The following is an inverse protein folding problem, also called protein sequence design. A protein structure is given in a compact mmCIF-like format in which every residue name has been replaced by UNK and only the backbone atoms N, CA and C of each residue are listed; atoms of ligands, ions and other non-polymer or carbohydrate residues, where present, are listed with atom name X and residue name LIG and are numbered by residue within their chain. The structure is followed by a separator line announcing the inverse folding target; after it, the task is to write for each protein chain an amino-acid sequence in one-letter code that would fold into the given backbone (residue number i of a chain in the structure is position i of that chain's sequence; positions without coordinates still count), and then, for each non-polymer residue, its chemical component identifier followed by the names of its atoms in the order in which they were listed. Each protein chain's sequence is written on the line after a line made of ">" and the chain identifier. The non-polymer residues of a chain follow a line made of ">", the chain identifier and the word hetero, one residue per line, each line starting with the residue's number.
data_IF_220423000242
#
_entry.id   IF_220423000242
#
_cell.length_a   1.000
_cell.length_b   1.000
_cell.length_c   1.000
_cell.angle_alpha   90.00
_cell.angle_beta   90.00
_cell.angle_gamma   90.00
#
_symmetry.space_group_name_H-M   'P 1'
#
loop_
_entity.id
_entity.type
_entity.pdbx_description
1 polymer ?
#
# COMPACT_ATOMS: atom_id res chain seq x y z
N UNK A 1 -0.65 11.87 -2.24
CA UNK A 1 -0.21 11.54 -3.57
C UNK A 1 0.60 9.94 -3.57
N UNK A 2 0.44 9.45 -4.89
CA UNK A 2 0.78 8.27 -5.19
C UNK A 2 2.17 8.98 -6.09
N UNK A 3 3.53 8.41 -5.99
CA UNK A 3 4.51 9.42 -7.21
C UNK A 3 5.78 8.23 -6.78
N UNK A 4 6.68 8.73 -8.04
CA UNK A 4 8.00 7.72 -8.04
C UNK A 4 9.07 8.59 -7.35
N UNK A 5 9.95 8.17 -7.09
CA UNK A 5 10.97 8.88 -5.83
C UNK A 5 12.42 7.14 -5.69
N UNK A 6 13.28 7.83 -5.16
CA UNK A 6 14.18 7.25 -4.87
C UNK A 6 14.10 6.53 -3.87
N UNK A 7 15.39 5.14 -3.09
CA UNK A 7 15.64 4.28 -1.82
C UNK A 7 16.66 3.78 -1.87
N UNK A 8 17.49 3.67 -1.11
CA UNK A 8 18.60 3.19 -0.65
C UNK A 8 18.78 2.30 -0.28
N UNK A 9 18.97 0.95 -0.78
CA UNK A 9 19.46 -0.61 -0.35
C UNK A 9 20.80 -1.35 -0.46
N UNK A 10 21.08 -1.31 0.50
CA UNK A 10 22.48 -1.74 0.72
C UNK A 10 23.27 -1.43 0.15
N UNK A 11 23.26 0.48 -0.22
CA UNK A 11 24.32 1.06 -0.55
C UNK A 11 24.13 1.44 -1.98
N UNK A 12 23.16 0.66 -2.47
CA UNK A 12 22.79 1.10 -4.07
C UNK A 12 21.11 1.83 -4.11
N UNK A 13 21.23 2.97 -4.79
CA UNK A 13 19.78 3.35 -5.31
C UNK A 13 19.23 3.17 -6.51
N UNK A 14 17.41 2.75 -6.02
CA UNK A 14 16.78 2.03 -6.83
C UNK A 14 15.84 3.44 -7.25
N UNK A 15 15.04 3.46 -7.75
CA UNK A 15 13.57 4.24 -8.14
C UNK A 15 12.78 3.17 -7.50
N UNK A 16 12.05 3.67 -6.22
CA UNK A 16 10.88 3.16 -6.04
C UNK A 16 9.68 4.19 -6.42
N UNK A 17 8.57 3.25 -5.87
CA UNK A 17 7.42 4.40 -5.44
C UNK A 17 6.53 4.39 -4.18
N UNK A 18 6.15 5.11 -3.89
CA UNK A 18 5.27 5.29 -2.85
C UNK A 18 4.00 6.34 -2.69
N UNK A 19 3.30 6.08 -1.27
CA UNK A 19 2.27 7.29 -1.22
C UNK A 19 3.03 8.38 -0.21
N UNK A 20 3.00 9.27 -0.17
CA UNK A 20 3.47 10.72 0.26
C UNK A 20 5.01 10.88 0.46
N UNK A 21 5.70 10.11 0.04
CA UNK A 21 7.01 9.64 -0.12
C UNK A 21 8.11 8.52 -1.28
N UNK A 22 8.85 8.25 -0.93
CA UNK A 22 9.41 7.52 -1.77
C UNK A 22 9.42 6.08 -2.02
N UNK A 23 9.05 5.35 -1.05
CA UNK A 23 8.52 3.89 -0.71
C UNK A 23 7.42 3.67 0.23
N UNK A 24 6.75 2.97 0.38
CA UNK A 24 5.82 2.56 0.98
C UNK A 24 4.17 3.56 0.97
N UNK A 25 3.84 3.60 1.99
CA UNK A 25 2.78 4.76 2.53
C UNK A 25 2.88 5.01 3.91
N UNK A 26 2.02 6.49 4.78
CA UNK A 26 1.78 5.99 5.96
C UNK A 26 1.10 5.11 6.59
N UNK A 27 1.00 5.07 7.46
CA UNK A 27 -0.15 3.97 8.48
C UNK A 27 -1.35 5.22 8.28
N UNK A 28 -2.61 4.28 7.99
CA UNK A 28 -4.33 5.34 7.98
C UNK A 28 -4.69 4.60 9.09
N UNK A 29 -4.98 5.48 10.08
CA UNK A 29 -5.86 5.08 11.67
C UNK A 29 -7.42 5.48 11.08
N UNK A 30 -7.96 4.49 11.12
CA UNK A 30 -9.68 4.86 10.72
C UNK A 30 -10.28 4.49 11.93
N UNK A 31 -11.41 4.87 11.98
CA UNK A 31 -12.73 4.71 13.26
C UNK A 31 -13.66 4.55 12.69
N UNK A 32 -14.11 3.25 13.55
CA UNK A 32 -15.36 2.50 13.33
C UNK A 32 -16.49 3.65 14.00
N UNK A 33 -17.60 3.82 12.96
CA UNK A 33 -18.67 4.97 12.61
C UNK A 33 -18.43 6.00 11.77
N UNK A 34 -16.90 6.25 11.65
CA UNK A 34 -16.80 7.94 11.14
C UNK A 34 -16.47 7.67 9.29
N UNK A 35 -16.58 8.92 8.94
CA UNK A 35 -16.78 9.09 7.86
C UNK A 35 -15.25 9.69 7.31
N UNK A 36 -14.46 9.20 6.37
CA UNK A 36 -13.38 9.60 6.63
C UNK A 36 -13.40 9.82 4.56
N UNK A 37 -13.16 11.31 4.01
CA UNK A 37 -12.94 11.52 2.37
C UNK A 37 -11.16 11.40 2.39
N UNK A 38 -10.86 10.38 1.24
CA UNK A 38 -9.57 10.60 1.08
C UNK A 38 -9.06 11.03 -0.22
N UNK A 39 -8.63 12.21 -0.69
CA UNK A 39 -8.30 12.54 -1.98
C UNK A 39 -6.83 11.93 -2.37
N UNK A 40 -6.76 11.38 -3.59
CA UNK A 40 -5.72 10.24 -4.01
C UNK A 40 -5.05 11.07 -5.66
N UNK A 41 -4.11 11.95 -5.58
CA UNK A 41 -3.68 12.13 -6.63
C UNK A 41 -2.76 11.20 -7.30
N UNK A 42 -2.54 10.59 -8.25
CA UNK A 42 -1.41 9.96 -9.09
C UNK A 42 -0.42 11.13 -10.13
N UNK A 43 0.68 10.96 -9.48
CA UNK A 43 1.67 11.83 -9.97
C UNK A 43 3.01 10.58 -11.14
N UNK A 44 2.24 9.46 -10.87
CA UNK A 44 3.39 8.19 -11.85
C UNK A 44 2.95 8.55 -13.13
N UNK A 45 3.72 8.17 -14.50
CA UNK A 45 3.69 8.57 -15.53
C UNK A 45 2.87 7.45 -16.40
N UNK A 46 2.13 6.34 -15.84
CA UNK A 46 1.08 5.37 -15.58
C UNK A 46 -0.25 5.32 -14.78
N UNK A 47 -1.31 4.62 -15.20
CA UNK A 47 -2.33 4.17 -14.44
C UNK A 47 -2.16 3.88 -13.18
N UNK A 48 -2.85 4.00 -12.16
CA UNK A 48 -2.75 3.50 -10.93
C UNK A 48 -4.51 2.94 -10.59
N UNK A 49 -4.37 2.39 -9.61
CA UNK A 49 -5.67 2.58 -8.50
C UNK A 49 -5.05 2.80 -6.76
N UNK A 50 -5.76 2.79 -6.01
CA UNK A 50 -5.59 2.33 -4.80
C UNK A 50 -7.19 1.74 -4.04
N UNK A 51 -6.50 0.47 -3.53
CA UNK A 51 -7.44 -0.48 -3.37
C UNK A 51 -7.38 -0.36 -1.79
N UNK A 52 -8.33 -0.23 -1.51
CA UNK A 52 -8.84 -0.25 0.33
C UNK A 52 -9.15 -2.21 0.71
N UNK A 53 -7.87 -2.65 0.55
CA UNK A 53 -7.82 -4.17 1.32
C UNK A 53 -8.25 -4.55 2.64
N UNK A 54 -9.34 -5.36 2.52
CA UNK A 54 -10.12 -5.77 3.77
C UNK A 54 -11.46 -4.74 4.53
N UNK A 55 -11.41 -4.13 3.79
CA UNK A 55 -12.36 -2.61 3.95
C UNK A 55 -13.57 -3.17 3.37
N UNK A 56 -14.91 -3.23 4.15
CA UNK A 56 -16.01 -3.22 4.18
C UNK A 56 -16.69 -2.26 3.68
N UNK A 57 -16.50 -1.89 2.30
CA UNK A 57 -16.79 -0.79 1.40
C UNK A 57 -17.40 -1.02 0.28
N UNK A 58 -18.36 -0.05 -0.07
CA UNK A 58 -18.94 -0.06 -1.32
C UNK A 58 -17.75 -0.22 -2.48
N UNK A 59 -18.57 -1.24 -3.79
CA UNK A 59 -17.18 -1.12 -4.68
C UNK A 59 -16.83 -0.27 -5.62
N UNK A 60 -17.81 1.04 -5.53
CA UNK A 60 -17.60 2.03 -5.98
C UNK A 60 -15.96 3.14 -5.98
N UNK A 61 -16.10 2.93 -4.50
CA UNK A 61 -14.75 3.21 -3.28
C UNK A 61 -13.79 2.36 -3.00
N UNK A 62 -13.76 1.70 -2.85
CA UNK A 62 -13.05 0.15 -2.66
C UNK A 62 -11.58 0.40 -3.51
N UNK A 63 -11.60 0.72 -4.62
CA UNK A 63 -10.59 1.09 -5.26
C UNK A 63 -9.71 -0.42 -6.34
N UNK A 64 -10.62 -0.91 -6.48
CA UNK A 64 -10.55 -2.12 -7.49
C UNK A 64 -10.26 -1.92 -8.88
N UNK A 65 -10.20 -2.75 -10.01
CA UNK A 65 -9.67 -2.66 -11.19
C UNK A 65 -10.19 -1.64 -11.94
N UNK A 66 -11.51 -1.05 -11.54
CA UNK A 66 -12.50 0.04 -11.99
C UNK A 66 -12.26 1.48 -11.68
N UNK A 67 -11.46 1.39 -10.10
CA UNK A 67 -10.97 2.66 -9.57
C UNK A 67 -9.79 3.04 -10.42
N UNK A 68 -9.68 3.85 -11.51
CA UNK A 68 -8.50 3.39 -12.51
C UNK A 68 -8.15 5.41 -12.19
N UNK A 69 -7.03 5.40 -12.02
CA UNK A 69 -6.54 6.92 -11.77
C UNK A 69 -5.62 7.06 -12.70
N UNK A 70 -5.85 8.34 -13.64
CA UNK A 70 -4.92 8.52 -14.84
C UNK A 70 -3.53 9.29 -14.39
N UNK A 71 -2.69 9.27 -15.19
CA UNK A 71 -1.06 9.65 -14.85
C UNK A 71 -1.93 11.21 -14.79
N UNK A 72 -1.45 11.96 -13.58
CA UNK A 72 -1.82 13.27 -13.30
C UNK A 72 -3.07 13.77 -12.80
N UNK A 73 -4.13 12.68 -12.65
CA UNK A 73 -5.17 12.04 -12.24
C UNK A 73 -5.76 12.53 -10.94
N UNK A 74 -6.63 12.53 -10.18
CA UNK A 74 -7.38 12.85 -8.75
C UNK A 74 -8.67 12.08 -8.94
N UNK A 75 -8.37 11.11 -7.54
CA UNK A 75 -10.12 10.43 -7.16
C UNK A 75 -9.87 10.54 -5.88
N UNK A 76 -10.91 11.83 -5.47
CA UNK A 76 -11.53 11.48 -4.30
C UNK A 76 -12.45 10.43 -3.89
N UNK A 77 -12.47 9.26 -2.62
CA UNK A 77 -13.73 8.81 -2.34
C UNK A 77 -13.90 8.72 -0.61
N UNK A 78 -15.26 8.74 -0.40
CA UNK A 78 -15.63 8.86 1.27
C UNK A 78 -15.59 7.10 1.43
N UNK A 79 -14.87 7.06 2.46
CA UNK A 79 -14.77 5.81 2.97
C UNK A 79 -15.99 5.70 3.85
N UNK A 80 -16.86 4.92 4.63
CA UNK A 80 -18.04 5.01 5.67
C UNK A 80 -17.39 3.64 6.39
N UNK A 81 -16.38 3.68 7.00
CA UNK A 81 -16.30 2.28 7.96
C UNK A 81 -16.69 2.12 9.15
N UNK A 82 -17.87 0.79 8.84
CA UNK A 82 -18.97 0.49 10.16
C UNK A 82 -18.38 -1.53 10.34
N UNK A 83 -16.67 -1.49 9.96
CA UNK A 83 -16.27 -2.88 10.68
C UNK A 83 -15.96 -2.83 11.53
N UNK A 84 -15.79 -4.13 12.67
CA UNK A 84 -14.73 -3.83 13.72
C UNK A 84 -13.15 -3.57 13.65
N UNK A 85 -12.67 -3.53 14.35
CA UNK A 85 -11.18 -3.25 14.83
C UNK A 85 -10.43 -4.43 14.14
N UNK A 86 -9.72 -3.88 13.04
CA UNK A 86 -8.78 -4.84 12.31
C UNK A 86 -7.31 -3.90 11.54
N UNK A 87 -6.58 -4.84 11.03
CA UNK A 87 -5.19 -4.86 10.85
C UNK A 87 -5.20 -4.98 9.19
N UNK A 88 -5.48 -3.40 8.18
CA UNK A 88 -5.81 -4.21 7.13
C UNK A 88 -4.35 -3.14 6.09
N UNK A 89 -4.69 -3.07 4.84
CA UNK A 89 -3.80 -2.84 3.96
C UNK A 89 -4.14 -1.78 2.82
N UNK A 90 -3.60 -0.96 2.40
CA UNK A 90 -3.88 -0.44 0.61
C UNK A 90 -2.81 -0.59 -0.40
N UNK A 91 -2.67 -0.95 -1.32
CA UNK A 91 -2.03 -1.01 -2.56
C UNK A 91 -2.98 -0.54 -4.05
N UNK A 92 -2.24 -0.72 -4.94
CA UNK A 92 -2.62 -0.75 -6.66
C UNK A 92 -3.94 -2.00 -6.67
N UNK A 93 -4.71 -2.47 -7.33
CA UNK A 93 -5.38 -3.21 -7.82
C UNK A 93 -5.42 -2.94 -9.76
N UNK A 94 -4.68 -2.17 -10.61
CA UNK A 94 -4.75 -2.03 -11.75
C UNK A 94 -4.66 -3.53 -12.13
N UNK A 95 -5.20 -3.74 -13.09
CA UNK A 95 -5.58 -4.97 -14.06
C UNK A 95 -4.14 -4.86 -14.27
N UNK A 96 -3.71 -6.40 -14.86
CA UNK A 96 -2.19 -6.15 -15.05
C UNK A 96 -0.98 -5.70 -14.97
N UNK A 97 -1.18 -4.94 -13.62
CA UNK A 97 0.19 -4.43 -13.38
C UNK A 97 0.10 -4.32 -11.70
N UNK A 98 -0.82 -4.71 -10.66
CA UNK A 98 -0.71 -4.71 -9.61
C UNK A 98 0.83 -4.92 -9.17
N UNK A 99 1.09 -6.46 -9.25
CA UNK A 99 2.20 -7.16 -9.01
C UNK A 99 3.23 -6.65 -8.71
N UNK A 100 3.42 -5.63 -10.74
CA UNK A 100 4.78 -4.36 -10.78
C UNK A 100 4.48 -3.28 -9.40
N UNK A 101 3.49 -2.85 -9.88
CA UNK A 101 3.34 -1.30 -8.76
C UNK A 101 3.35 -1.72 -7.36
N UNK A 102 3.32 -3.01 -6.80
CA UNK A 102 3.35 -3.48 -5.42
C UNK A 102 4.70 -3.21 -5.16
N UNK A 103 5.80 -4.26 -6.23
CA UNK A 103 7.14 -5.09 -6.28
C UNK A 103 8.08 -3.16 -5.93
N UNK A 104 7.40 -2.25 -6.98
CA UNK A 104 7.99 -0.57 -6.80
C UNK A 104 7.68 -0.31 -5.65
N UNK A 105 7.06 -0.75 -4.81
CA UNK A 105 6.64 -0.13 -3.15
C UNK A 105 5.37 0.38 -2.49
N UNK A 106 4.42 0.16 -3.98
CA UNK A 106 3.34 0.79 -3.50
C UNK A 106 2.73 0.12 -2.73
N UNK A 107 2.11 0.52 -1.28
CA UNK A 107 1.84 -0.36 0.26
C UNK A 107 1.03 0.43 1.06
N UNK A 108 0.88 0.25 1.84
CA UNK A 108 0.67 1.06 3.39
C UNK A 108 -0.11 0.21 4.20
N UNK A 109 -0.44 0.53 5.58
CA UNK A 109 -1.03 0.11 6.41
C UNK A 109 -2.23 1.32 6.02
N UNK A 110 -3.34 -0.15 6.86
CA UNK A 110 -4.56 0.77 7.56
C UNK A 110 -4.54 -0.24 8.92
N UNK A 111 -5.68 0.75 9.84
CA UNK A 111 -5.83 0.33 11.26
C UNK A 111 -7.28 0.83 11.48
N UNK A 112 -8.16 0.18 11.53
CA UNK A 112 -9.41 0.24 12.32
C UNK A 112 -9.44 -0.09 13.51
N UNK A 113 -9.98 1.07 14.10
CA UNK A 113 -10.68 1.31 15.85
C UNK A 113 -11.93 1.06 16.23
N UNK A 114 -12.11 0.42 16.74
CA UNK A 114 -13.49 0.61 17.00
C UNK A 114 -13.53 1.03 19.23
N UNK A 115 -14.45 0.81 19.56
CA UNK A 115 -14.75 1.11 21.48
C UNK A 115 -14.64 -0.15 22.10
N UNK A 116 -14.48 -1.24 21.27
CA UNK A 116 -14.19 -2.47 22.01
C UNK A 116 -12.47 -2.52 21.97
N UNK A 117 -12.03 -2.73 20.98
CA UNK A 117 -10.58 -2.91 21.02
C UNK A 117 -9.72 -1.59 22.13
N UNK A 118 -10.68 -0.35 22.13
CA UNK A 118 -10.31 0.61 22.91
C UNK A 118 -10.01 0.19 24.50
N UNK A 119 -11.14 -0.33 24.72
CA UNK A 119 -11.66 -1.40 26.40
C UNK A 119 -10.24 -2.56 26.96
N UNK A 120 -9.30 -2.99 25.44
CA UNK A 120 -8.92 -4.03 25.94
C UNK A 120 -7.12 -3.34 26.22
N UNK A 121 -6.76 -4.02 27.00
CA UNK A 121 -5.54 -3.65 28.27
C UNK A 121 -4.16 -4.41 26.77
N UNK A 122 -4.25 -3.89 25.96
CA UNK A 122 -3.27 -4.06 24.83
C UNK A 122 -1.91 -2.78 24.66
N UNK A 123 -1.19 -3.04 24.17
CA UNK A 123 -0.14 -1.80 24.00
C UNK A 123 -1.12 -1.06 23.04
N UNK A 124 -1.11 0.45 23.53
CA UNK A 124 -1.70 1.36 22.24
C UNK A 124 -0.89 2.77 21.45
N UNK A 125 0.21 2.66 22.67
CA UNK A 125 1.46 4.20 22.54
C UNK A 125 1.86 3.48 21.14
N UNK A 126 1.56 4.30 19.73
CA UNK A 126 1.49 3.96 18.92
C UNK A 126 3.53 4.33 18.69
N UNK A 127 4.39 3.57 17.79
CA UNK A 127 5.67 3.56 17.78
C UNK A 127 6.45 3.49 18.46
N UNK A 128 6.15 2.66 19.77
CA UNK A 128 6.83 2.55 21.28
C UNK A 128 6.37 1.39 21.74
N UNK A 129 5.10 0.74 22.29
CA UNK A 129 4.70 -0.27 22.22
C UNK A 129 3.62 -0.93 21.33
N UNK A 130 3.00 -0.15 20.41
CA UNK A 130 2.15 -0.65 19.02
C UNK A 130 3.45 -0.35 18.25
N UNK A 131 3.74 -0.98 17.39
CA UNK A 131 4.57 -0.65 16.66
C UNK A 131 3.87 -1.58 15.05
N UNK A 132 3.95 -0.88 13.99
CA UNK A 132 3.50 -1.07 13.08
C UNK A 132 4.97 -1.97 12.10
N UNK A 133 4.33 -3.24 11.84
CA UNK A 133 5.58 -4.40 10.72
C UNK A 133 5.36 -4.77 9.43
N UNK A 134 5.39 -3.86 8.14
CA UNK A 134 5.48 -4.13 7.19
C UNK A 134 6.53 -5.28 6.60
N UNK A 135 6.82 -6.36 6.37
CA UNK A 135 7.47 -7.28 5.78
C UNK A 135 7.54 -7.49 4.15
N UNK A 136 8.47 -6.95 3.61
CA UNK A 136 8.31 -7.12 1.64
C UNK A 136 9.54 -8.23 1.59
N UNK A 137 9.49 -8.59 0.51
CA UNK A 137 10.66 -9.18 -0.15
C UNK A 137 10.95 -7.89 -1.43
N UNK A 138 11.92 -8.36 -1.94
CA UNK A 138 12.53 -7.42 -3.31
C UNK A 138 13.54 -8.34 -3.51
N UNK A 139 13.99 -7.76 -5.02
CA UNK A 139 14.60 -8.24 -5.88
C UNK A 139 15.26 -7.43 -7.03
N UNK A 140 16.69 -7.37 -7.09
CA UNK A 140 17.53 -6.20 -7.30
C UNK A 140 18.51 -6.92 -8.68
N UNK A 141 18.33 -6.32 -9.78
CA UNK A 141 19.75 -6.31 -10.61
C UNK A 141 20.68 -5.68 -10.20
N UNK A 142 22.06 -6.09 -11.14
CA UNK A 142 23.15 -5.65 -11.10
C UNK A 142 23.37 -4.23 -10.84
N UNK A 143 22.83 -3.12 -10.98
CA UNK A 143 22.76 -2.03 -10.96
C UNK A 143 21.62 -1.47 -10.01
N UNK A 144 21.17 -2.42 -9.04
CA UNK A 144 20.49 -2.31 -7.88
C UNK A 144 19.21 -1.76 -7.87
N UNK A 145 18.49 -1.88 -8.64
CA UNK A 145 17.30 -1.32 -9.73
C UNK A 145 16.00 -2.29 -9.46
N UNK A 146 14.99 -2.75 -8.83
CA UNK A 146 13.84 -3.41 -8.71
C UNK A 146 14.03 -4.17 -9.98
N UNK A 147 13.69 -4.98 -9.66
CA UNK A 147 13.67 -6.18 -11.00
C UNK A 147 12.75 -7.27 -11.02
N UNK A 148 11.69 -7.07 -11.39
CA UNK A 148 10.16 -7.56 -11.50
C UNK A 148 10.26 -8.23 -13.05
N UNK A 149 10.68 -9.19 -13.03
CA UNK A 149 10.49 -10.06 -13.94
C UNK A 149 9.14 -11.14 -13.93
N UNK A 150 8.83 -11.29 -14.88
CA UNK A 150 7.60 -12.39 -15.06
C UNK A 150 8.07 -13.45 -15.66
N UNK A 151 8.24 -14.72 -15.47
CA UNK A 151 7.82 -15.93 -16.70
C UNK A 151 6.82 -16.50 -16.13
N UNK A 152 6.70 -17.88 -17.12
CA UNK A 152 5.57 -19.20 -16.66
C UNK A 152 5.43 -19.32 -15.20
N UNK A 153 6.81 -19.52 -14.40
CA UNK A 153 6.70 -19.98 -12.97
C UNK A 153 6.53 -18.89 -12.29
N UNK A 154 6.60 -17.39 -12.41
CA UNK A 154 6.64 -16.51 -11.63
C UNK A 154 4.80 -15.80 -11.99
N UNK A 155 4.18 -16.31 -12.97
CA UNK A 155 2.80 -15.97 -12.97
C UNK A 155 2.33 -17.34 -12.91
N UNK A 156 2.51 -18.28 -12.07
CA UNK A 156 2.01 -19.42 -11.75
C UNK A 156 1.79 -19.34 -10.35
N UNK A 157 2.96 -19.22 -9.23
CA UNK A 157 3.73 -19.37 -8.23
C UNK A 157 3.58 -18.00 -7.88
N UNK A 158 3.43 -16.92 -8.32
CA UNK A 158 4.37 -15.58 -7.88
C UNK A 158 5.50 -15.34 -8.16
N UNK A 159 5.89 -14.43 -7.89
CA UNK A 159 7.05 -13.47 -7.85
C UNK A 159 7.77 -13.26 -6.83
N UNK A 160 8.68 -13.57 -6.26
CA UNK A 160 9.65 -13.45 -4.89
C UNK A 160 10.76 -13.37 -5.45
N UNK A 161 10.84 -12.53 -4.13
CA UNK A 161 12.10 -11.45 -4.03
C UNK A 161 13.33 -12.22 -3.22
N UNK A 162 14.61 -12.06 -3.57
CA UNK A 162 16.08 -12.88 -2.01
C UNK A 162 16.17 -11.49 -1.28
N UNK A 163 15.93 -10.31 -0.96
CA UNK A 163 16.04 -9.65 -0.07
C UNK A 163 14.71 -9.16 0.69
N UNK A 164 14.97 -9.35 2.01
CA UNK A 164 13.84 -9.33 2.94
C UNK A 164 14.09 -7.92 3.53
N UNK A 165 12.83 -7.13 3.19
CA UNK A 165 12.89 -5.73 3.86
C UNK A 165 11.93 -5.59 5.08
N UNK A 166 11.94 -4.69 6.03
CA UNK A 166 10.94 -4.33 7.27
C UNK A 166 10.84 -3.07 7.13
N UNK A 167 9.90 -2.55 6.80
CA UNK A 167 9.11 -0.94 6.63
C UNK A 167 10.00 -0.24 5.69
N UNK A 168 10.25 -0.93 4.56
CA UNK A 168 11.33 -0.38 3.65
C UNK A 168 12.55 -0.43 3.70
#
# INVERSE_FOLDING_TARGET
>A
TIGAGQSTFGGKTATTWGYNGNLLGPAVKLQRGKAVTVDIYNQLTEETTLHWHGLEVPGEVDGGPQGIIPPGGKRSVTLNVDQPAATCWFHPHQHGKTGRQVAMGLAGLVVIEDDEILKLMLPKQWGIDDVPVIVQDKKFNADGQIDYQLDVMTAAVGWFGDTLLTNG
#
